data_IF_236937813545
#
_entry.id   IF_236937813545
#
_cell.length_a   1.000
_cell.length_b   1.000
_cell.length_c   1.000
_cell.angle_alpha   90.00
_cell.angle_beta   90.00
_cell.angle_gamma   90.00
#
_symmetry.space_group_name_H-M   'P 1'
#
loop_
_entity.id
_entity.type
_entity.pdbx_description
1 polymer ?
#
# COMPACT_ATOMS: atom_id res chain seq x y z
N UNK A 1 16.61 15.98 -7.16
CA UNK A 1 15.12 16.03 -8.21
C UNK A 1 13.61 15.29 -7.64
N UNK A 2 12.47 16.09 -7.89
CA UNK A 2 10.57 15.71 -7.76
C UNK A 2 10.82 14.40 -8.29
N UNK A 3 10.93 13.24 -8.01
CA UNK A 3 10.27 11.78 -8.56
C UNK A 3 8.89 12.42 -8.86
N UNK A 4 8.24 12.60 -10.04
CA UNK A 4 7.17 12.33 -10.77
C UNK A 4 6.76 11.38 -10.24
N UNK A 5 6.77 10.32 -9.32
CA UNK A 5 5.34 9.80 -8.84
C UNK A 5 3.84 10.27 -9.18
N UNK A 6 3.32 9.23 -9.59
CA UNK A 6 2.25 9.48 -10.26
C UNK A 6 1.38 9.63 -8.82
N UNK A 7 0.69 11.18 -8.73
CA UNK A 7 0.47 11.58 -7.57
C UNK A 7 -0.70 10.54 -6.62
N UNK A 8 -0.30 10.31 -5.71
CA UNK A 8 -0.98 8.81 -4.96
C UNK A 8 -2.40 9.43 -4.82
N UNK A 9 -3.49 8.92 -5.48
CA UNK A 9 -5.00 9.53 -5.42
C UNK A 9 -5.45 8.89 -4.00
N UNK A 10 -5.90 9.30 -3.47
CA UNK A 10 -6.63 9.27 -2.24
C UNK A 10 -7.99 9.77 -2.35
N UNK A 11 -9.14 9.34 -1.97
CA UNK A 11 -10.61 9.64 -2.09
C UNK A 11 -11.26 9.93 -0.48
N UNK A 12 -11.68 10.41 -0.35
CA UNK A 12 -12.16 10.29 1.24
C UNK A 12 -13.34 9.45 1.89
N UNK A 13 -13.27 8.30 2.46
CA UNK A 13 -14.62 7.71 2.47
C UNK A 13 -15.70 7.91 2.54
N UNK A 14 -15.92 9.16 2.83
CA UNK A 14 -17.27 9.99 2.89
C UNK A 14 -17.26 10.34 1.27
N UNK A 15 -16.69 10.09 0.65
CA UNK A 15 -17.02 10.13 -0.69
C UNK A 15 -17.38 8.91 -1.99
N UNK A 16 -16.92 7.91 -1.17
CA UNK A 16 -17.40 6.89 -1.67
C UNK A 16 -18.43 6.10 -1.19
N UNK A 17 -19.01 6.21 0.66
CA UNK A 17 -20.28 5.68 0.84
C UNK A 17 -20.70 6.67 1.63
N UNK A 18 -22.28 6.00 1.89
CA UNK A 18 -22.96 6.79 3.03
C UNK A 18 -22.51 6.08 4.28
N UNK A 19 -22.57 6.52 5.62
CA UNK A 19 -22.44 6.29 7.02
C UNK A 19 -23.27 5.08 7.26
N UNK A 20 -24.20 4.95 6.76
CA UNK A 20 -25.28 3.79 7.08
C UNK A 20 -24.83 2.63 7.03
N UNK A 21 -24.13 2.62 5.42
CA UNK A 21 -23.44 1.17 5.45
C UNK A 21 -22.45 0.45 6.56
N UNK A 22 -21.95 1.49 6.46
CA UNK A 22 -21.00 1.01 8.02
C UNK A 22 -21.77 0.73 9.08
N UNK A 23 -22.72 1.22 9.36
CA UNK A 23 -23.44 1.12 10.75
C UNK A 23 -24.23 -0.20 10.64
N UNK A 24 -24.12 -0.54 9.22
CA UNK A 24 -25.23 -2.02 8.84
C UNK A 24 -24.51 -3.50 9.74
N UNK A 25 -23.68 -3.14 10.53
CA UNK A 25 -22.40 -3.89 11.18
C UNK A 25 -23.00 -4.86 12.69
N UNK A 26 -24.29 -4.24 12.65
CA UNK A 26 -25.19 -4.73 13.53
C UNK A 26 -25.51 -6.23 13.52
N UNK A 27 -24.85 -7.33 14.17
CA UNK A 27 -25.42 -8.99 14.66
C UNK A 27 -26.07 -8.64 15.91
N UNK A 28 -26.50 -9.77 16.42
CA UNK A 28 -27.38 -9.64 17.56
C UNK A 28 -26.17 -9.43 18.58
N UNK A 29 -25.48 -10.23 18.94
CA UNK A 29 -23.95 -9.72 19.88
C UNK A 29 -24.07 -8.52 20.56
N UNK A 30 -24.82 -7.47 19.90
CA UNK A 30 -24.75 -6.27 20.18
C UNK A 30 -25.56 -5.79 21.66
N UNK A 31 -26.54 -6.32 21.61
CA UNK A 31 -27.48 -6.01 22.80
C UNK A 31 -27.22 -5.88 24.29
N UNK A 32 -25.98 -5.98 24.59
CA UNK A 32 -25.28 -5.97 25.54
C UNK A 32 -24.39 -4.51 25.28
N UNK A 33 -23.82 -3.96 24.53
CA UNK A 33 -22.74 -2.61 24.08
C UNK A 33 -23.59 -1.46 24.26
N UNK A 34 -23.01 -0.23 23.98
CA UNK A 34 -23.66 0.90 24.44
C UNK A 34 -23.43 1.51 22.54
N UNK A 35 -24.74 1.55 22.64
CA UNK A 35 -24.30 2.54 21.33
C UNK A 35 -23.81 3.65 20.62
N UNK A 36 -23.54 4.67 21.78
CA UNK A 36 -22.59 5.79 21.73
C UNK A 36 -21.29 5.30 21.74
N UNK A 37 -20.74 4.06 21.89
CA UNK A 37 -19.38 3.72 21.83
C UNK A 37 -19.56 2.88 20.34
N UNK A 38 -20.30 2.39 20.07
CA UNK A 38 -20.35 1.60 18.83
C UNK A 38 -20.24 2.84 17.50
N UNK A 39 -21.20 3.56 17.70
CA UNK A 39 -21.37 5.11 16.80
C UNK A 39 -19.82 5.80 16.77
N UNK A 40 -19.53 5.91 17.50
CA UNK A 40 -18.29 6.86 17.87
C UNK A 40 -16.52 5.97 17.10
N UNK A 41 -16.77 4.41 17.08
CA UNK A 41 -15.81 3.86 16.45
C UNK A 41 -16.58 3.36 14.83
N UNK A 42 -17.79 3.68 14.56
CA UNK A 42 -17.96 3.77 12.98
C UNK A 42 -17.97 5.07 12.59
N UNK A 43 -17.91 6.51 13.34
CA UNK A 43 -17.87 8.10 12.91
C UNK A 43 -16.06 7.95 13.01
N UNK A 44 -15.63 7.19 13.84
CA UNK A 44 -14.25 7.49 13.64
C UNK A 44 -13.20 6.96 12.19
N UNK A 45 -13.55 5.51 12.03
CA UNK A 45 -13.49 5.39 10.71
C UNK A 45 -14.16 5.95 9.21
N UNK A 46 -15.51 6.45 9.61
CA UNK A 46 -15.97 7.46 8.41
C UNK A 46 -15.10 8.40 7.95
N UNK A 47 -14.84 9.21 9.09
CA UNK A 47 -14.15 10.38 9.29
C UNK A 47 -12.83 11.03 9.14
N UNK A 48 -11.86 9.61 9.19
CA UNK A 48 -10.81 9.43 9.49
C UNK A 48 -10.00 8.76 8.72
N UNK A 49 -10.88 7.98 7.50
CA UNK A 49 -10.40 6.91 6.39
C UNK A 49 -9.91 7.55 4.95
N UNK A 50 -9.64 7.70 4.70
CA UNK A 50 -8.71 7.87 3.25
C UNK A 50 -8.49 6.52 2.26
N UNK A 51 -9.41 6.65 0.96
CA UNK A 51 -9.09 4.92 0.39
C UNK A 51 -7.85 5.72 -0.54
N UNK A 52 -6.57 4.74 -0.75
CA UNK A 52 -6.20 5.19 -1.76
C UNK A 52 -6.84 4.43 -2.94
N UNK A 53 -6.49 4.98 -4.41
CA UNK A 53 -6.74 4.28 -5.72
C UNK A 53 -6.22 2.49 -5.88
N UNK A 54 -5.40 2.23 -4.99
CA UNK A 54 -5.56 0.84 -4.92
C UNK A 54 -6.15 -0.26 -4.14
N UNK A 55 -7.32 0.77 -4.05
CA UNK A 55 -8.08 0.07 -2.54
C UNK A 55 -7.66 -0.05 -1.13
N UNK A 56 -6.15 0.39 -1.21
CA UNK A 56 -6.14 0.42 0.31
C UNK A 56 -6.62 1.58 1.07
N UNK A 57 -6.96 1.18 2.29
CA UNK A 57 -7.72 2.20 3.46
C UNK A 57 -6.06 2.48 4.38
N UNK A 58 -6.56 4.07 4.58
CA UNK A 58 -5.39 4.67 5.50
C UNK A 58 -6.26 5.40 6.68
N UNK A 59 -6.22 5.29 8.01
CA UNK A 59 -6.60 5.88 8.87
C UNK A 59 -6.15 6.44 9.83
N UNK A 60 -6.28 7.72 9.87
CA UNK A 60 -5.66 8.89 10.60
C UNK A 60 -5.53 8.31 11.86
N UNK A 61 -4.39 8.65 12.69
CA UNK A 61 -3.69 8.50 13.90
C UNK A 61 -4.88 8.82 14.66
N UNK A 62 -5.15 9.91 14.89
CA UNK A 62 -5.71 10.94 15.99
C UNK A 62 -6.69 9.93 16.10
N UNK A 63 -7.53 8.90 15.32
CA UNK A 63 -8.76 8.71 15.64
C UNK A 63 -8.85 6.86 16.11
N UNK A 64 -7.26 6.71 16.35
CA UNK A 64 -6.99 5.03 16.73
C UNK A 64 -7.61 5.04 18.24
N UNK A 65 -7.65 5.92 19.27
CA UNK A 65 -7.73 6.16 20.72
C UNK A 65 -9.01 5.27 20.44
N UNK A 66 -10.26 5.75 19.31
CA UNK A 66 -11.41 5.67 19.73
C UNK A 66 -11.50 3.81 18.94
N UNK A 67 -11.01 3.75 17.96
CA UNK A 67 -10.88 2.40 17.52
C UNK A 67 -10.12 1.36 18.24
N UNK A 68 -9.13 1.40 18.37
CA UNK A 68 -8.33 0.52 19.36
C UNK A 68 -8.99 0.51 21.43
N UNK A 69 -9.81 1.30 21.48
CA UNK A 69 -10.35 1.58 22.26
C UNK A 69 -9.65 1.71 23.72
N UNK A 70 -8.22 2.79 23.62
CA UNK A 70 -7.13 3.12 24.33
C UNK A 70 -7.80 4.24 25.27
N UNK A 71 -8.83 4.73 25.05
CA UNK A 71 -9.34 5.77 25.82
C UNK A 71 -8.12 7.40 25.99
N UNK A 72 -8.25 7.61 26.77
CA UNK A 72 -7.66 8.88 26.71
C UNK A 72 -6.12 8.92 27.14
N UNK A 73 -5.90 7.85 27.00
CA UNK A 73 -4.04 7.36 27.44
C UNK A 73 -3.14 7.70 26.99
N UNK A 74 -3.28 7.77 25.57
CA UNK A 74 -2.88 8.05 24.96
C UNK A 74 -1.76 6.89 24.16
N UNK A 75 -2.23 5.53 24.40
CA UNK A 75 -1.35 4.20 24.64
C UNK A 75 -1.59 3.75 23.23
N UNK A 76 -2.11 4.20 22.09
CA UNK A 76 -2.52 3.80 20.68
C UNK A 76 -1.12 4.76 20.19
N UNK A 77 -0.22 5.43 20.77
CA UNK A 77 0.65 5.95 19.97
C UNK A 77 1.78 5.59 20.31
N UNK A 78 2.31 4.76 21.47
CA UNK A 78 3.49 3.59 21.48
C UNK A 78 2.89 2.25 20.72
N UNK A 79 2.27 2.27 20.73
CA UNK A 79 1.53 0.70 19.84
C UNK A 79 1.54 1.16 17.97
N UNK A 80 1.58 2.17 17.92
CA UNK A 80 1.72 2.69 16.56
C UNK A 80 3.11 3.14 16.11
N UNK A 81 3.98 3.54 16.82
CA UNK A 81 5.23 4.45 16.70
C UNK A 81 6.25 3.13 16.97
N UNK A 82 6.00 2.83 17.91
CA UNK A 82 6.80 1.36 18.72
C UNK A 82 6.53 -0.09 18.05
N UNK A 83 5.38 0.05 17.97
CA UNK A 83 5.09 -1.48 18.21
C UNK A 83 4.83 -2.62 19.34
N UNK A 84 4.42 -3.72 19.05
CA UNK A 84 4.90 -4.88 20.23
C UNK A 84 5.74 -5.77 20.32
N UNK A 85 7.14 -5.53 20.73
CA UNK A 85 8.40 -6.32 20.56
C UNK A 85 7.83 -8.07 20.06
N UNK A 86 7.96 -8.51 19.02
CA UNK A 86 7.69 -9.90 18.74
C UNK A 86 6.27 -10.34 18.27
N UNK A 87 5.13 -9.19 18.29
CA UNK A 87 4.06 -9.16 18.19
C UNK A 87 3.65 -8.53 17.12
N UNK A 88 3.79 -7.17 16.84
CA UNK A 88 3.36 -6.30 15.60
C UNK A 88 4.74 -5.16 15.70
N UNK A 89 5.50 -4.89 14.61
CA UNK A 89 6.19 -4.06 13.90
C UNK A 89 5.64 -2.43 14.43
N UNK A 90 6.56 -1.49 14.99
CA UNK A 90 5.87 -0.32 14.39
C UNK A 90 5.67 -0.11 12.67
N UNK A 91 4.60 0.59 13.28
CA UNK A 91 3.99 0.88 11.42
C UNK A 91 4.61 2.14 10.97
N UNK A 92 4.62 1.82 9.28
CA UNK A 92 4.78 2.55 8.67
C UNK A 92 3.99 4.27 8.82
N UNK A 93 4.22 5.53 8.84
CA UNK A 93 3.49 6.28 8.54
C UNK A 93 3.40 7.54 7.40
N UNK A 94 2.42 7.88 7.05
CA UNK A 94 2.11 8.08 5.91
C UNK A 94 1.18 9.27 5.78
N UNK A 95 2.23 10.48 5.59
CA UNK A 95 1.59 11.42 5.43
C UNK A 95 0.08 12.25 4.44
N UNK A 96 -0.94 12.08 4.58
CA UNK A 96 -1.74 12.53 3.61
C UNK A 96 -2.35 13.97 3.86
N UNK A 97 -2.49 14.75 3.27
CA UNK A 97 -3.11 16.53 3.40
C UNK A 97 -2.77 17.04 4.67
N UNK A 98 -1.51 16.48 4.90
CA UNK A 98 -0.81 17.36 6.75
C UNK A 98 -1.17 16.29 8.20
N UNK A 99 -1.78 15.19 7.70
CA UNK A 99 -2.20 14.52 9.14
C UNK A 99 -1.87 12.97 8.49
N UNK A 100 -1.38 12.36 9.51
CA UNK A 100 -0.46 11.56 9.59
C UNK A 100 -1.29 9.92 9.99
N UNK A 101 -1.22 9.21 8.99
CA UNK A 101 -2.36 7.93 9.01
C UNK A 101 -1.46 6.70 8.88
N UNK A 102 -1.88 5.58 9.07
CA UNK A 102 -1.22 4.36 9.02
C UNK A 102 -1.98 3.56 8.27
N UNK A 103 -1.49 2.67 7.54
CA UNK A 103 -2.48 1.78 6.40
C UNK A 103 -3.54 0.61 7.25
N UNK A 104 -4.75 0.59 6.62
CA UNK A 104 -5.74 -0.78 7.03
C UNK A 104 -4.98 -1.54 7.68
N UNK A 105 -4.51 -2.86 6.75
CA UNK A 105 -3.37 -3.84 7.19
C UNK A 105 -2.77 -3.67 8.67
N UNK A 106 -2.29 -2.54 8.76
CA UNK A 106 -1.44 -2.17 9.67
C UNK A 106 -2.11 -2.37 11.08
N UNK A 107 -3.47 -1.21 10.95
CA UNK A 107 -4.45 -1.62 11.94
C UNK A 107 -5.07 -2.62 12.20
N UNK A 108 -5.21 -3.47 11.23
CA UNK A 108 -5.89 -4.48 10.96
C UNK A 108 -5.03 -5.56 12.14
N UNK A 109 -3.88 -5.71 11.89
CA UNK A 109 -2.65 -6.23 12.97
C UNK A 109 -3.07 -5.31 14.56
N UNK A 110 -3.03 -4.67 14.70
CA UNK A 110 -3.16 -3.86 15.65
C UNK A 110 -4.57 -3.97 16.22
N UNK A 111 -5.68 -4.02 16.06
CA UNK A 111 -7.09 -4.35 16.82
C UNK A 111 -6.60 -6.37 17.02
N UNK A 112 -6.63 -6.62 15.98
CA UNK A 112 -6.22 -8.53 16.26
C UNK A 112 -5.41 -8.27 17.48
N UNK A 113 -4.35 -7.93 17.81
CA UNK A 113 -3.23 -8.02 18.99
C UNK A 113 -4.37 -8.13 19.89
N UNK A 114 -4.57 -6.30 19.95
CA UNK A 114 -5.75 -5.88 20.99
C UNK A 114 -6.64 -6.88 21.35
N UNK A 115 -7.65 -7.41 20.44
CA UNK A 115 -8.31 -8.67 20.89
C UNK A 115 -7.74 -9.78 21.36
N UNK A 116 -6.74 -10.18 21.34
CA UNK A 116 -5.82 -11.11 22.19
C UNK A 116 -5.47 -11.14 23.73
N UNK A 117 -4.80 -9.99 23.73
CA UNK A 117 -5.12 -8.98 25.06
C UNK A 117 -5.98 -8.91 26.04
N UNK A 118 -7.11 -8.41 25.51
CA UNK A 118 -8.23 -7.77 26.10
C UNK A 118 -9.57 -8.63 25.94
N UNK A 119 -10.62 -8.69 26.75
CA UNK A 119 -12.02 -9.18 27.31
C UNK A 119 -13.06 -8.17 27.48
N UNK A 120 -14.15 -9.46 27.42
CA UNK A 120 -15.32 -8.67 27.79
C UNK A 120 -16.03 -8.00 26.80
N UNK A 121 -16.11 -6.39 27.07
CA UNK A 121 -16.90 -5.61 26.57
C UNK A 121 -15.68 -4.79 25.30
N UNK A 122 -14.52 -4.51 26.07
CA UNK A 122 -13.48 -3.82 25.54
C UNK A 122 -13.40 -5.31 23.77
N UNK A 123 -13.19 -6.28 23.82
CA UNK A 123 -12.71 -6.98 23.35
C UNK A 123 -14.46 -7.24 21.79
N UNK A 124 -15.71 -7.10 22.55
CA UNK A 124 -16.20 -7.23 22.11
C UNK A 124 -16.72 -5.68 20.99
N UNK A 125 -15.90 -4.35 21.66
CA UNK A 125 -15.79 -3.02 20.75
C UNK A 125 -15.00 -3.08 19.90
N UNK A 126 -13.69 -3.85 20.18
CA UNK A 126 -12.55 -4.25 18.73
C UNK A 126 -13.42 -5.00 17.79
N UNK A 127 -14.29 -6.20 17.82
CA UNK A 127 -15.17 -6.74 16.94
C UNK A 127 -15.78 -5.79 16.29
N UNK A 128 -16.20 -5.16 17.08
CA UNK A 128 -17.00 -3.72 15.96
C UNK A 128 -15.93 -3.00 15.07
N UNK A 129 -14.71 -2.91 15.46
CA UNK A 129 -14.00 -2.19 14.53
C UNK A 129 -13.33 -3.18 14.02
N UNK A 130 -13.34 -4.01 14.18
CA UNK A 130 -12.84 -5.33 12.93
C UNK A 130 -13.81 -5.27 11.84
N UNK A 131 -15.10 -5.39 12.21
CA UNK A 131 -15.59 -5.79 10.95
C UNK A 131 -16.40 -4.29 10.37
N UNK A 132 -16.19 -3.35 10.79
CA UNK A 132 -16.26 -1.90 10.26
C UNK A 132 -15.23 -2.14 9.07
N UNK A 133 -13.61 -2.14 9.19
CA UNK A 133 -13.11 -2.41 8.54
C UNK A 133 -12.76 -3.20 7.22
N UNK A 134 -13.81 -4.95 7.89
CA UNK A 134 -14.05 -5.51 6.93
C UNK A 134 -14.82 -5.09 5.68
N UNK A 135 -16.05 -4.36 6.37
CA UNK A 135 -17.21 -4.23 5.84
C UNK A 135 -16.31 -2.54 4.61
N UNK A 136 -15.63 -1.75 5.33
CA UNK A 136 -15.15 -0.81 4.07
C UNK A 136 -14.28 -1.38 3.27
N UNK A 137 -13.75 -2.51 3.37
CA UNK A 137 -12.96 -3.45 2.20
C UNK A 137 -13.89 -4.29 0.78
N UNK A 138 -15.42 -4.50 1.74
CA UNK A 138 -16.26 -5.13 0.76
C UNK A 138 -16.98 -3.94 0.32
N UNK A 139 -16.75 -2.92 -0.03
CA UNK A 139 -17.84 -1.35 -0.46
C UNK A 139 -17.82 -2.21 -1.66
N UNK A 140 -18.67 -1.55 -2.84
CA UNK A 140 -18.71 -2.13 -4.34
C UNK A 140 -17.48 -1.00 -4.52
N UNK A 141 -17.69 -0.17 -4.59
CA UNK A 141 -16.90 1.48 -4.42
C UNK A 141 -15.49 1.16 -4.25
N UNK A 142 -14.72 0.50 -3.14
CA UNK A 142 -13.59 0.30 -3.17
C UNK A 142 -12.92 -0.85 -3.55
N UNK A 143 -13.66 -1.85 -3.47
CA UNK A 143 -13.16 -2.86 -4.76
C UNK A 143 -13.28 -2.18 -6.41
N UNK A 144 -14.48 -1.94 -6.76
CA UNK A 144 -14.33 -0.95 -8.11
C UNK A 144 -12.80 -0.25 -8.35
N UNK A 145 -12.61 0.68 -7.34
CA UNK A 145 -11.22 1.45 -7.38
C UNK A 145 -9.72 0.32 -7.80
N UNK A 146 -9.74 -0.62 -6.48
CA UNK A 146 -8.88 -1.83 -6.82
C UNK A 146 -9.21 -2.66 -8.20
N UNK A 147 -9.86 -2.56 -8.71
CA UNK A 147 -10.00 -3.57 -10.06
C UNK A 147 -9.24 -3.03 -11.19
N UNK A 148 -10.21 -1.02 -11.21
CA UNK A 148 -9.91 -0.70 -11.93
C UNK A 148 -8.47 -0.24 -12.12
N UNK A 149 -7.33 0.14 -10.99
CA UNK A 149 -6.58 -0.19 -10.71
C UNK A 149 -5.67 -1.10 -11.50
N UNK A 150 -5.57 -2.01 -10.86
CA UNK A 150 -5.37 -4.09 -11.26
C UNK A 150 -5.76 -3.62 -13.19
N UNK A 151 -6.55 -3.16 -13.53
CA UNK A 151 -6.80 -3.22 -14.87
C UNK A 151 -5.92 -2.06 -15.36
N UNK A 152 -5.68 -1.57 -15.38
CA UNK A 152 -4.93 -0.21 -15.78
C UNK A 152 -3.41 -0.95 -15.90
N UNK A 153 -3.28 -1.60 -14.60
CA UNK A 153 -2.06 -1.84 -14.29
C UNK A 153 -1.21 -3.07 -15.80
N UNK A 154 -2.64 -4.19 -15.72
CA UNK A 154 -2.68 -5.26 -17.08
C UNK A 154 -2.67 -4.29 -18.07
N UNK A 155 -3.10 -3.04 -18.67
CA UNK A 155 -3.55 -2.84 -19.95
C UNK A 155 -2.37 -1.83 -20.41
N UNK A 156 -1.02 -1.40 -19.19
CA UNK A 156 -0.59 -0.36 -19.18
C UNK A 156 0.74 -0.72 -19.22
N UNK A 157 1.14 -1.87 -18.36
CA UNK A 157 2.66 -2.39 -18.48
C UNK A 157 3.05 -2.86 -19.62
N UNK A 158 2.60 -3.52 -20.22
CA UNK A 158 3.50 -4.15 -21.64
C UNK A 158 3.78 -2.66 -22.15
N UNK A 159 3.36 -1.69 -22.19
CA UNK A 159 3.59 -0.70 -23.43
C UNK A 159 4.84 -0.02 -22.29
N UNK A 160 5.25 0.08 -21.46
CA UNK A 160 6.36 0.73 -20.66
C UNK A 160 7.74 0.49 -21.26
N UNK A 161 7.93 -0.66 -21.79
CA UNK A 161 9.06 -1.06 -22.97
C UNK A 161 8.83 0.14 -23.75
N UNK A 162 8.17 -0.01 -25.37
CA UNK A 162 8.17 1.15 -25.97
C UNK A 162 7.87 2.49 -25.67
N UNK A 163 7.62 2.83 -24.20
CA UNK A 163 7.45 4.39 -23.29
C UNK A 163 8.61 4.69 -23.14
N UNK A 164 9.45 3.64 -22.48
CA UNK A 164 10.93 4.05 -22.08
C UNK A 164 11.74 4.35 -23.31
N UNK A 165 11.98 3.47 -23.91
CA UNK A 165 12.78 3.72 -25.08
C UNK A 165 12.07 4.81 -26.38
N UNK A 166 11.13 5.06 -26.38
CA UNK A 166 10.93 6.55 -27.16
C UNK A 166 11.45 7.73 -26.24
N UNK A 167 11.44 7.76 -24.96
CA UNK A 167 10.87 9.04 -24.14
C UNK A 167 12.25 9.28 -24.14
N UNK A 168 13.53 8.10 -23.87
CA UNK A 168 14.95 8.30 -23.08
C UNK A 168 15.46 8.28 -24.31
N UNK A 169 15.17 8.41 -25.51
CA UNK A 169 16.00 7.98 -27.12
C UNK A 169 16.98 6.41 -26.89
N UNK A 170 16.33 5.27 -26.03
CA UNK A 170 17.54 3.90 -25.95
C UNK A 170 17.65 3.42 -27.34
N UNK A 171 19.26 3.38 -26.81
CA UNK A 171 19.71 2.50 -28.50
C UNK A 171 20.17 1.02 -28.49
N UNK A 172 20.87 1.28 -26.85
CA UNK A 172 21.37 0.59 -26.39
C UNK A 172 20.86 -0.01 -24.68
N UNK A 173 21.34 -1.22 -24.22
CA UNK A 173 20.86 -2.14 -23.01
C UNK A 173 21.72 -0.82 -22.05
N UNK A 174 20.81 -0.66 -20.83
CA UNK A 174 21.35 0.41 -20.00
C UNK A 174 22.57 -0.09 -19.16
N UNK A 175 22.34 -1.41 -18.58
CA UNK A 175 23.53 -2.12 -18.52
C UNK A 175 24.79 -2.09 -18.74
N UNK A 176 24.86 -2.16 -20.18
CA UNK A 176 25.88 -3.16 -20.79
C UNK A 176 26.49 -1.88 -21.63
N UNK A 177 25.83 -1.22 -21.95
CA UNK A 177 26.07 -0.29 -23.29
C UNK A 177 25.83 -0.97 -24.51
N UNK A 178 25.74 -2.13 -24.54
CA UNK A 178 25.35 -2.72 -25.66
C UNK A 178 24.47 -2.34 -27.01
N UNK A 179 24.11 -1.93 -27.76
CA UNK A 179 23.29 -1.81 -28.65
C UNK A 179 22.98 -2.66 -28.96
N UNK A 180 21.27 -2.49 -29.26
CA UNK A 180 20.27 -3.34 -30.06
C UNK A 180 19.83 -3.24 -31.12
N UNK A 181 19.27 -3.82 -31.79
CA UNK A 181 18.78 -3.78 -32.74
C UNK A 181 17.62 -3.64 -33.22
N UNK A 182 17.13 -4.74 -32.31
CA UNK A 182 15.35 -5.29 -32.26
C UNK A 182 14.51 -5.01 -30.80
N UNK A 183 14.09 -4.62 -30.70
CA UNK A 183 13.05 -4.11 -29.23
C UNK A 183 12.60 -5.68 -28.84
N UNK A 184 12.76 -6.65 -29.35
CA UNK A 184 12.70 -8.05 -28.80
C UNK A 184 13.92 -8.52 -28.71
N UNK A 185 15.47 -7.99 -28.46
CA UNK A 185 16.01 -8.54 -27.59
C UNK A 185 16.68 -7.48 -26.08
N UNK A 186 15.56 -6.95 -25.88
CA UNK A 186 15.45 -6.50 -24.65
C UNK A 186 14.33 -6.31 -23.99
N UNK A 187 14.14 -6.50 -22.53
CA UNK A 187 13.41 -5.98 -21.89
C UNK A 187 13.41 -4.91 -20.96
N UNK A 188 11.99 -4.40 -20.21
CA UNK A 188 11.90 -3.51 -19.21
C UNK A 188 11.94 -4.73 -18.20
N UNK A 189 12.99 -4.04 -17.43
CA UNK A 189 12.72 -4.65 -16.00
C UNK A 189 12.90 -3.45 -15.21
N UNK A 190 11.60 -4.08 -14.35
CA UNK A 190 11.32 -3.09 -12.98
C UNK A 190 12.44 -2.79 -12.15
N UNK A 191 13.10 -1.65 -11.48
CA UNK A 191 14.14 -1.49 -10.53
C UNK A 191 13.63 -2.19 -9.20
N UNK A 192 11.98 -1.41 -8.91
CA UNK A 192 11.45 -2.02 -7.69
C UNK A 192 10.45 -2.89 -8.36
N UNK A 193 10.32 -4.07 -7.38
CA UNK A 193 9.43 -4.94 -7.46
C UNK A 193 7.53 -4.53 -7.88
N UNK A 194 6.65 -4.47 -8.76
CA UNK A 194 5.04 -4.39 -8.73
C UNK A 194 4.94 -4.97 -7.70
N UNK A 195 5.34 -5.95 -7.23
CA UNK A 195 4.89 -7.10 -6.30
C UNK A 195 4.68 -6.17 -4.88
N UNK A 196 5.78 -5.75 -4.58
CA UNK A 196 6.31 -5.46 -3.15
C UNK A 196 5.86 -3.58 -3.41
N UNK A 197 5.62 -3.19 -4.72
CA UNK A 197 5.56 -1.54 -4.49
C UNK A 197 4.72 -1.30 -5.84
N UNK A 198 2.91 -1.72 -5.81
CA UNK A 198 2.36 -1.42 -7.06
C UNK A 198 2.02 -0.57 -7.53
N UNK A 199 2.61 0.67 -6.89
CA UNK A 199 2.14 2.23 -7.17
C UNK A 199 3.00 2.56 -8.09
N UNK A 200 4.36 1.78 -8.12
CA UNK A 200 5.74 2.11 -9.32
C UNK A 200 4.85 0.96 -10.38
N UNK A 201 3.88 0.74 -10.40
CA UNK A 201 3.84 -0.59 -11.70
C UNK A 201 4.09 -0.11 -13.10
N UNK A 202 3.20 1.29 -13.16
CA UNK A 202 3.48 1.85 -13.91
C UNK A 202 4.34 3.52 -14.36
N UNK A 203 5.13 3.73 -13.91
CA UNK A 203 5.89 4.62 -13.83
C UNK A 203 7.16 3.75 -14.87
N UNK A 204 7.34 4.62 -15.68
CA UNK A 204 8.23 4.63 -16.64
C UNK A 204 10.22 4.94 -16.12
N UNK A 205 9.94 5.37 -15.16
CA UNK A 205 11.15 5.49 -14.35
C UNK A 205 11.58 4.55 -13.00
N UNK A 206 10.43 3.70 -13.06
CA UNK A 206 10.69 2.58 -12.23
C UNK A 206 11.25 1.39 -12.91
N UNK A 207 12.19 1.18 -13.92
CA UNK A 207 12.88 0.45 -15.10
C UNK A 207 13.43 0.73 -15.71
N UNK A 208 14.42 -0.56 -16.40
CA UNK A 208 15.60 -0.20 -17.37
C UNK A 208 15.21 -0.60 -18.47
N UNK A 209 15.81 -0.90 -19.68
CA UNK A 209 15.99 -1.18 -20.66
C UNK A 209 17.29 -2.56 -20.85
N UNK A 210 17.42 -3.27 -20.58
CA UNK A 210 18.43 -4.21 -20.37
C UNK A 210 17.99 -5.29 -21.58
N UNK A 211 18.91 -6.48 -21.68
CA UNK A 211 19.25 -7.62 -22.79
C UNK A 211 18.31 -8.63 -22.09
N UNK A 212 18.10 -9.73 -22.70
CA UNK A 212 17.07 -10.84 -22.54
C UNK A 212 17.59 -11.74 -21.83
N UNK A 213 18.76 -11.91 -21.91
CA UNK A 213 20.09 -12.81 -21.18
C UNK A 213 20.38 -12.15 -19.80
N UNK A 214 20.44 -10.92 -19.47
CA UNK A 214 20.24 -10.25 -18.33
C UNK A 214 18.95 -10.00 -17.24
N UNK A 215 17.60 -9.96 -17.99
CA UNK A 215 16.77 -10.21 -17.41
C UNK A 215 16.45 -11.49 -16.84
N UNK A 216 16.68 -12.63 -17.54
CA UNK A 216 16.23 -13.62 -17.52
C UNK A 216 17.79 -13.86 -16.19
N UNK A 217 18.53 -13.81 -16.34
CA UNK A 217 19.33 -13.99 -14.98
C UNK A 217 19.47 -13.76 -13.79
N UNK A 218 18.68 -12.22 -13.68
CA UNK A 218 18.22 -11.80 -12.33
C UNK A 218 16.84 -12.02 -12.19
N UNK A 219 16.07 -12.91 -12.91
CA UNK A 219 15.42 -13.59 -12.13
C UNK A 219 15.35 -14.98 -11.46
N UNK A 220 16.45 -15.44 -12.15
CA UNK A 220 17.05 -16.46 -12.25
C UNK A 220 17.66 -16.52 -10.46
N UNK A 221 18.06 -15.38 -10.10
CA UNK A 221 18.74 -15.32 -8.96
C UNK A 221 18.03 -14.39 -7.71
N UNK A 222 16.67 -13.96 -8.50
CA UNK A 222 15.47 -13.45 -7.33
C UNK A 222 15.75 -12.01 -6.91
N UNK A 223 16.64 -11.63 -8.11
CA UNK A 223 16.89 -10.25 -7.78
C UNK A 223 15.81 -9.60 -8.51
N UNK A 224 14.71 -8.81 -7.37
CA UNK A 224 13.33 -7.97 -8.05
C UNK A 224 13.34 -6.71 -6.82
N UNK A 225 14.41 -5.88 -6.34
CA UNK A 225 14.46 -4.68 -5.69
C UNK A 225 15.51 -4.08 -5.96
N UNK A 226 15.80 -2.89 -5.79
CA UNK A 226 16.79 -1.53 -6.21
C UNK A 226 18.19 -2.18 -5.61
N UNK A 227 18.00 -2.09 -4.09
CA UNK A 227 19.70 -3.50 -3.76
C UNK A 227 20.05 -4.21 -4.40
N UNK A 228 19.68 -4.92 -4.87
CA UNK A 228 19.77 -6.12 -5.57
C UNK A 228 20.69 -5.51 -6.63
N UNK A 229 19.67 -5.22 -7.36
CA UNK A 229 19.77 -4.84 -9.08
C UNK A 229 21.18 -3.81 -8.87
N UNK A 230 21.40 -3.11 -8.16
CA UNK A 230 23.01 -1.98 -7.94
C UNK A 230 23.67 -3.15 -7.61
N UNK A 231 23.89 -4.05 -6.65
CA UNK A 231 24.80 -4.58 -6.31
C UNK A 231 25.17 -5.78 -7.45
N UNK A 232 24.22 -6.50 -7.93
CA UNK A 232 24.53 -7.08 -9.37
C UNK A 232 24.85 -6.48 -10.61
N UNK A 233 24.65 -4.99 -10.84
CA UNK A 233 25.36 -4.15 -12.04
C UNK A 233 26.83 -3.73 -11.34
N UNK A 234 27.46 -3.75 -10.02
CA UNK A 234 28.73 -3.43 -9.35
C UNK A 234 29.54 -4.98 -9.35
N UNK A 235 28.81 -6.18 -9.18
CA UNK A 235 29.55 -7.42 -9.25
C UNK A 235 30.28 -8.00 -10.87
N UNK A 236 29.15 -7.44 -11.69
CA UNK A 236 29.22 -8.03 -13.30
C UNK A 236 30.02 -6.31 -13.68
N UNK A 237 30.32 -5.16 -13.23
CA UNK A 237 31.16 -4.29 -13.68
C UNK A 237 30.76 -3.58 -14.89
N UNK A 238 28.76 -3.96 -15.02
CA UNK A 238 28.05 -2.92 -15.33
C UNK A 238 27.48 -1.26 -14.66
N UNK A 239 26.89 -0.52 -16.37
CA UNK A 239 26.91 0.79 -15.80
C UNK A 239 25.88 0.95 -14.47
N UNK A 240 26.09 2.13 -13.50
CA UNK A 240 24.67 1.77 -12.42
C UNK A 240 24.02 3.04 -12.73
N UNK A 241 24.11 4.24 -14.03
CA UNK A 241 23.78 5.48 -14.28
C UNK A 241 22.31 5.11 -13.85
N UNK A 242 21.74 4.20 -14.18
CA UNK A 242 19.98 4.21 -14.09
C UNK A 242 19.86 4.46 -12.47
N UNK A 243 20.65 4.73 -11.54
CA UNK A 243 20.70 4.46 -10.12
C UNK A 243 20.58 6.03 -9.51
N UNK A 244 20.86 6.93 -10.58
CA UNK A 244 21.07 8.52 -10.44
C UNK A 244 19.89 9.41 -9.96
#
# INVERSE_FOLDING_TARGET
>A
MTQNLPAVIYHSLGELTQRVELELVIRETFNVLSGKHVSAIVNAFFLSTKICINGIPYIAIGSLSVILRTGNSGAERPLVYQGVRGVVSAAEIVEIDGVEHISGPTLKSLIDMRMLQTDGRTKAYLQVAMQSYDRILNLSQVRDLKEMFLDDIRNNRPLLKTQRIGEFNISCCEFTGTPFFSRQDVEFAHIESVVTNPMLALDVNNGVIILKAIHKELTRLGIHGYDGMYKYCQNKKYSTSWSE
#
